data_IF_214801641006
#
_entry.id   IF_214801641006
#
_cell.length_a   1.000
_cell.length_b   1.000
_cell.length_c   1.000
_cell.angle_alpha   90.00
_cell.angle_beta   90.00
_cell.angle_gamma   90.00
#
_symmetry.space_group_name_H-M   'P 1'
#
loop_
_entity.id
_entity.type
_entity.pdbx_description
1 polymer ?
#
# COMPACT_ATOMS: atom_id res chain seq x y z
N UNK A 1 -16.66 5.66 -1.74
CA UNK A 1 -16.11 7.16 -0.62
C UNK A 1 -14.99 6.55 -0.31
N UNK A 2 -14.09 7.32 -0.03
CA UNK A 2 -12.48 6.76 0.23
C UNK A 2 -12.72 7.02 1.89
N UNK A 3 -12.79 5.58 2.92
CA UNK A 3 -13.15 5.42 4.20
C UNK A 3 -12.07 6.01 4.96
N UNK A 4 -11.78 7.20 5.93
CA UNK A 4 -11.02 7.87 6.99
C UNK A 4 -10.40 6.85 7.79
N UNK A 5 -10.46 5.72 7.80
CA UNK A 5 -9.42 4.62 8.20
C UNK A 5 -7.94 4.41 8.05
N UNK A 6 -7.35 5.08 9.21
CA UNK A 6 -5.76 4.67 9.21
C UNK A 6 -5.27 2.94 8.71
N UNK A 7 -5.18 2.31 8.00
CA UNK A 7 -4.56 1.36 7.27
C UNK A 7 -3.25 1.17 8.53
N UNK A 8 -2.60 2.33 8.11
CA UNK A 8 -0.99 1.79 8.50
C UNK A 8 -0.53 2.44 9.43
N UNK A 9 -0.15 2.52 10.64
CA UNK A 9 0.48 3.66 11.72
C UNK A 9 1.64 4.43 11.53
N UNK A 10 2.52 3.96 10.79
CA UNK A 10 3.27 4.98 9.92
C UNK A 10 3.09 5.52 9.19
N UNK A 11 1.58 5.96 8.33
CA UNK A 11 1.30 6.88 7.35
C UNK A 11 -0.03 7.38 8.28
N UNK A 12 0.26 8.73 8.37
CA UNK A 12 -0.88 9.84 8.81
C UNK A 12 -1.79 10.04 7.75
N UNK A 13 -2.60 10.48 7.79
CA UNK A 13 -3.83 11.08 7.14
C UNK A 13 -3.38 12.09 6.42
N UNK A 14 -2.54 12.83 6.80
CA UNK A 14 -2.05 14.24 6.35
C UNK A 14 -0.89 13.62 5.68
N UNK A 15 -0.19 12.79 5.31
CA UNK A 15 0.45 12.60 4.27
C UNK A 15 0.19 12.43 2.79
N UNK A 16 0.94 13.08 1.86
CA UNK A 16 0.29 12.46 0.47
C UNK A 16 -0.06 11.48 -0.47
N UNK A 17 0.62 10.35 0.20
CA UNK A 17 0.49 9.20 -0.25
C UNK A 17 -0.65 8.37 0.51
N UNK A 18 -0.83 9.08 1.66
CA UNK A 18 -2.09 7.84 2.22
C UNK A 18 -3.35 7.79 1.40
N UNK A 19 -3.76 8.38 0.27
CA UNK A 19 -5.13 7.83 -0.24
C UNK A 19 -4.40 6.77 -0.86
N UNK A 20 -3.43 7.09 -1.56
CA UNK A 20 -3.03 5.73 -2.48
C UNK A 20 -2.57 4.38 -1.63
N UNK A 21 -2.14 4.83 -1.04
CA UNK A 21 -1.53 3.57 -0.07
C UNK A 21 -2.48 2.65 0.15
N UNK A 22 -3.74 3.64 0.70
CA UNK A 22 -5.06 3.22 1.26
C UNK A 22 -5.85 2.10 0.05
N UNK A 23 -5.88 2.89 -0.75
CA UNK A 23 -6.27 1.88 -2.29
C UNK A 23 -5.71 0.94 -2.21
N UNK A 24 -4.31 1.00 -2.42
CA UNK A 24 -3.40 -0.20 -2.59
C UNK A 24 -3.95 -1.16 -2.04
N UNK A 25 -4.01 -1.02 -0.56
CA UNK A 25 -4.55 -2.01 0.41
C UNK A 25 -5.48 -2.94 0.29
N UNK A 26 -6.66 -1.73 0.01
CA UNK A 26 -8.19 -2.27 -0.38
C UNK A 26 -8.55 -3.14 -1.41
N UNK A 27 -7.37 -3.25 -2.56
CA UNK A 27 -7.35 -3.43 -3.74
C UNK A 27 -6.16 -4.93 -3.41
N UNK A 28 -5.84 -4.95 -2.26
CA UNK A 28 -4.90 -5.97 -2.34
C UNK A 28 -3.77 -6.36 -2.79
N UNK A 29 -3.40 -5.22 -2.98
CA UNK A 29 -2.36 -4.85 -4.40
C UNK A 29 -0.99 -4.99 -3.71
N UNK A 30 -0.80 -4.00 -2.14
CA UNK A 30 0.08 -3.90 -1.15
C UNK A 30 -0.45 -4.24 0.28
N UNK A 31 0.10 -5.12 0.72
CA UNK A 31 -0.22 -5.12 2.07
C UNK A 31 0.43 -4.75 3.48
N UNK A 32 1.18 -4.22 3.22
CA UNK A 32 2.64 -3.34 4.28
C UNK A 32 3.04 -4.60 5.28
N UNK A 33 3.37 -4.71 6.02
CA UNK A 33 3.94 -5.47 6.86
C UNK A 33 2.98 -6.13 7.99
N UNK A 34 4.25 -7.39 9.04
CA UNK A 34 2.83 -7.70 10.05
C UNK A 34 2.72 -7.06 11.49
N UNK A 35 3.72 -6.11 11.55
CA UNK A 35 4.23 -4.90 12.45
C UNK A 35 2.75 -3.58 12.34
N UNK A 36 1.88 -3.90 11.30
CA UNK A 36 1.09 -2.79 10.72
C UNK A 36 1.77 -1.45 10.22
N UNK A 37 2.88 -1.87 9.68
CA UNK A 37 3.74 -0.44 9.18
C UNK A 37 3.77 -0.61 7.38
N UNK A 38 3.75 0.90 6.43
CA UNK A 38 3.59 0.49 5.10
C UNK A 38 5.41 0.41 4.83
N UNK A 39 6.07 1.51 5.78
CA UNK A 39 7.22 1.76 5.52
C UNK A 39 7.76 2.65 3.96
N UNK A 40 6.94 3.39 3.66
CA UNK A 40 7.25 4.35 2.61
C UNK A 40 7.94 4.61 1.82
N UNK A 41 9.13 4.87 2.37
CA UNK A 41 10.68 5.11 2.40
C UNK A 41 11.65 4.10 2.32
N UNK A 42 10.90 2.56 2.17
CA UNK A 42 12.04 1.34 1.54
C UNK A 42 11.54 1.45 0.44
N UNK A 43 12.80 1.20 -0.64
CA UNK A 43 13.08 1.06 -1.68
C UNK A 43 12.43 -0.32 -2.27
N UNK A 44 11.66 -0.33 -3.19
CA UNK A 44 11.02 -1.42 -3.79
C UNK A 44 12.18 -1.80 -5.20
N UNK A 45 12.40 -3.14 -5.14
CA UNK A 45 12.95 -4.23 -5.87
C UNK A 45 12.04 -4.05 -7.06
N UNK A 46 12.62 -5.01 -8.36
CA UNK A 46 12.04 -5.61 -9.63
C UNK A 46 11.36 -6.24 -9.51
N UNK A 47 11.42 -7.47 -8.42
CA UNK A 47 10.75 -8.44 -7.90
C UNK A 47 9.13 -8.06 -7.62
N UNK A 48 9.54 -6.77 -6.40
CA UNK A 48 8.28 -6.84 -5.88
C UNK A 48 7.59 -5.71 -6.43
N UNK A 49 8.22 -4.82 -7.70
CA UNK A 49 7.67 -3.99 -8.09
C UNK A 49 6.45 -5.18 -9.26
N UNK A 50 7.27 -6.23 -9.59
CA UNK A 50 6.21 -7.28 -10.51
C UNK A 50 5.09 -7.58 -9.45
N UNK A 51 5.61 -7.76 -8.97
CA UNK A 51 4.48 -8.57 -7.74
C UNK A 51 3.05 -7.41 -8.11
N UNK A 52 3.54 -6.22 -7.70
CA UNK A 52 2.24 -4.86 -7.89
C UNK A 52 2.03 -4.81 -9.01
N UNK A 53 2.43 -4.88 -10.14
CA UNK A 53 2.23 -4.64 -11.49
C UNK A 53 1.29 -6.10 -11.82
N UNK A 54 1.64 -7.06 -11.27
CA UNK A 54 0.59 -8.39 -11.63
C UNK A 54 -0.31 -8.55 -10.91
N UNK A 55 -0.94 -7.99 -9.40
CA UNK A 55 -1.71 -8.07 -8.70
C UNK A 55 -2.79 -7.16 -9.37
N UNK A 56 -2.26 -5.88 -9.89
CA UNK A 56 -3.11 -4.62 -10.59
C UNK A 56 -3.85 -5.12 -11.74
N UNK A 57 -3.04 -5.60 -12.50
CA UNK A 57 -3.26 -6.06 -13.68
C UNK A 57 -3.82 -7.73 -14.09
N UNK A 58 -3.89 -8.29 -13.12
CA UNK A 58 -4.34 -10.26 -13.58
C UNK A 58 -4.73 -10.24 -12.73
N UNK A 59 -5.31 -9.74 -11.27
CA UNK A 59 -6.19 -9.53 -9.99
C UNK A 59 -5.51 -10.96 -9.48
N UNK A 60 -4.31 -11.04 -9.28
CA UNK A 60 -3.63 -12.55 -8.89
C UNK A 60 -3.13 -12.15 -6.97
#
# INVERSE_FOLDING_TARGET
EFGTVQCFSDIPDTHWAFRYIQRLNEDGISSGYQDGTYRPMVIVNRAQMATYLSRAFLGM
#
